data_IF_248437501138
#
_entry.id   IF_248437501138
#
_cell.length_a   1.000
_cell.length_b   1.000
_cell.length_c   1.000
_cell.angle_alpha   90.00
_cell.angle_beta   90.00
_cell.angle_gamma   90.00
#
_symmetry.space_group_name_H-M   'P 1'
#
loop_
_entity.id
_entity.type
_entity.pdbx_description
1 polymer ?
#
# COMPACT_ATOMS: atom_id res chain seq x y z
N UNK A 1 -29.62 -15.38 20.22
CA UNK A 1 -30.49 -14.61 19.71
C UNK A 1 -29.78 -13.95 18.17
N UNK A 2 -28.33 -14.28 18.23
CA UNK A 2 -27.65 -13.62 16.85
C UNK A 2 -27.92 -14.77 15.96
N UNK A 3 -28.33 -15.89 16.13
CA UNK A 3 -28.31 -16.50 14.74
C UNK A 3 -29.86 -16.34 13.46
N UNK A 4 -30.72 -15.64 14.15
CA UNK A 4 -31.89 -15.24 13.71
C UNK A 4 -31.70 -14.12 13.05
N UNK A 5 -30.35 -13.55 12.98
CA UNK A 5 -30.23 -11.82 12.04
C UNK A 5 -29.54 -12.81 10.96
N UNK A 6 -28.58 -13.54 11.21
CA UNK A 6 -27.85 -14.00 9.99
C UNK A 6 -28.13 -15.05 8.96
N UNK A 7 -29.13 -15.74 9.63
CA UNK A 7 -29.58 -16.70 8.79
C UNK A 7 -31.14 -15.65 7.69
N UNK A 8 -31.32 -14.11 8.13
CA UNK A 8 -32.45 -13.86 7.52
C UNK A 8 -31.63 -12.81 6.54
N UNK A 9 -29.95 -12.46 7.15
CA UNK A 9 -29.17 -12.40 5.50
C UNK A 9 -29.16 -12.70 4.58
N UNK A 10 -28.77 -14.44 4.83
CA UNK A 10 -28.17 -15.43 3.69
C UNK A 10 -29.74 -15.59 2.65
N UNK A 11 -30.83 -15.66 3.44
CA UNK A 11 -32.33 -15.93 2.81
C UNK A 11 -32.38 -14.88 2.14
N UNK A 12 -32.18 -13.36 2.24
CA UNK A 12 -32.09 -12.37 1.40
C UNK A 12 -31.44 -12.23 0.54
N UNK A 13 -30.27 -13.10 0.61
CA UNK A 13 -28.86 -13.03 -0.81
C UNK A 13 -29.44 -13.78 -1.62
N UNK A 14 -30.35 -15.29 -1.09
CA UNK A 14 -30.55 -15.99 -1.90
C UNK A 14 -32.23 -16.20 -2.58
N UNK A 15 -32.65 -15.25 -2.26
CA UNK A 15 -33.82 -14.70 -3.25
C UNK A 15 -33.71 -14.35 -4.68
N UNK A 16 -34.34 -15.32 -5.26
CA UNK A 16 -34.48 -14.43 -6.79
C UNK A 16 -34.93 -13.30 -6.97
N UNK A 17 -33.76 -12.57 -7.86
CA UNK A 17 -34.33 -11.11 -8.10
C UNK A 17 -35.60 -10.99 -8.84
N UNK A 18 -37.15 -10.37 -8.78
CA UNK A 18 -37.82 -10.36 -9.39
C UNK A 18 -38.26 -9.36 -10.42
N UNK A 19 -37.10 -8.17 -9.81
CA UNK A 19 -36.74 -7.37 -11.06
C UNK A 19 -35.71 -6.94 -11.79
N UNK A 20 -34.43 -8.00 -11.59
CA UNK A 20 -34.02 -7.58 -12.73
C UNK A 20 -33.56 -9.01 -13.17
N UNK A 21 -33.62 -9.29 -14.54
CA UNK A 21 -32.91 -11.18 -15.13
C UNK A 21 -31.73 -11.36 -14.54
N UNK A 22 -31.20 -12.66 -14.38
CA UNK A 22 -29.96 -13.27 -14.35
C UNK A 22 -28.95 -13.16 -15.34
N UNK A 23 -29.27 -12.60 -16.40
CA UNK A 23 -28.19 -12.16 -17.69
C UNK A 23 -27.41 -10.71 -16.94
N UNK A 24 -28.53 -10.02 -16.64
CA UNK A 24 -28.14 -8.20 -16.46
C UNK A 24 -27.37 -8.34 -14.90
N UNK A 25 -28.01 -9.16 -14.08
CA UNK A 25 -26.96 -8.98 -12.91
C UNK A 25 -25.58 -9.98 -13.51
N UNK A 26 -25.31 -10.83 -13.79
CA UNK A 26 -24.04 -11.17 -14.66
C UNK A 26 -23.62 -10.16 -15.55
N UNK A 27 -23.94 -9.65 -16.17
CA UNK A 27 -23.33 -8.75 -17.43
C UNK A 27 -22.55 -7.51 -16.10
N UNK A 28 -23.96 -6.93 -15.14
CA UNK A 28 -23.45 -5.75 -14.43
C UNK A 28 -22.15 -5.93 -13.57
N UNK A 29 -22.13 -7.33 -12.79
CA UNK A 29 -21.34 -8.45 -11.61
C UNK A 29 -19.81 -8.54 -12.56
N UNK A 30 -19.95 -8.57 -13.62
CA UNK A 30 -19.10 -8.70 -14.74
C UNK A 30 -18.07 -7.65 -14.97
N UNK A 31 -18.96 -6.82 -15.40
CA UNK A 31 -18.10 -5.51 -15.44
C UNK A 31 -17.28 -4.86 -14.14
N UNK A 32 -18.86 -4.89 -13.27
CA UNK A 32 -17.94 -4.22 -11.91
C UNK A 32 -16.87 -4.75 -11.63
N UNK A 33 -16.69 -6.21 -11.51
CA UNK A 33 -15.37 -6.87 -11.18
C UNK A 33 -14.33 -6.56 -12.14
N UNK A 34 -14.21 -6.11 -13.20
CA UNK A 34 -13.05 -5.72 -14.32
C UNK A 34 -12.83 -4.45 -13.95
N UNK A 35 -14.06 -3.45 -13.23
CA UNK A 35 -13.72 -2.66 -13.59
C UNK A 35 -12.74 -1.79 -11.77
N UNK A 36 -13.65 -2.68 -10.97
CA UNK A 36 -13.14 -2.88 -9.52
C UNK A 36 -11.41 -3.16 -9.26
N UNK A 37 -11.05 -4.83 -10.27
CA UNK A 37 -10.17 -5.37 -10.23
C UNK A 37 -9.06 -4.50 -11.02
N UNK A 38 -9.61 -3.53 -12.11
CA UNK A 38 -8.36 -2.82 -12.62
C UNK A 38 -7.90 -1.33 -12.12
N UNK A 39 -9.05 -0.74 -11.46
CA UNK A 39 -8.68 0.42 -10.93
C UNK A 39 -8.11 -0.21 -9.63
N UNK A 40 -8.54 -1.20 -8.97
CA UNK A 40 -7.52 -1.52 -7.48
C UNK A 40 -6.08 -1.69 -8.11
N UNK A 41 -5.64 -2.35 -8.81
CA UNK A 41 -4.47 -2.66 -9.40
C UNK A 41 -3.70 -1.40 -9.93
N UNK A 42 -4.20 -0.40 -10.44
CA UNK A 42 -4.25 0.60 -10.81
C UNK A 42 -3.70 1.72 -9.56
N UNK A 43 -4.44 1.78 -8.68
CA UNK A 43 -4.42 2.35 -7.19
C UNK A 43 -2.86 1.87 -6.82
N UNK A 44 -2.91 0.72 -7.01
CA UNK A 44 -1.66 -0.26 -6.08
C UNK A 44 -0.73 -0.01 -6.65
N UNK A 45 -0.40 0.20 -8.13
CA UNK A 45 0.89 0.77 -8.74
C UNK A 45 0.98 2.21 -8.59
N UNK A 46 -0.14 3.16 -8.94
CA UNK A 46 0.43 4.49 -8.77
C UNK A 46 0.82 5.20 -7.17
N UNK A 47 0.38 3.87 -6.41
CA UNK A 47 0.94 4.52 -5.07
C UNK A 47 2.84 3.38 -4.45
N UNK A 48 2.93 3.25 -5.48
CA UNK A 48 4.47 2.61 -5.86
C UNK A 48 5.61 3.70 -6.66
N UNK A 49 5.02 4.54 -7.15
CA UNK A 49 5.67 5.69 -8.17
C UNK A 49 6.41 6.57 -6.99
N UNK A 50 7.66 7.24 -7.16
CA UNK A 50 8.38 8.18 -6.62
C UNK A 50 7.99 9.21 -5.98
N UNK A 51 6.64 9.84 -7.01
CA UNK A 51 6.08 11.05 -6.65
C UNK A 51 5.15 10.60 -5.32
N UNK A 52 4.91 9.38 -5.85
CA UNK A 52 3.59 9.51 -4.43
C UNK A 52 4.68 9.48 -2.93
N UNK A 53 5.72 8.69 -2.97
CA UNK A 53 6.35 8.50 -1.81
C UNK A 53 7.33 9.77 -1.11
N UNK A 54 7.82 10.48 -2.10
CA UNK A 54 8.03 12.05 -2.16
C UNK A 54 6.72 12.99 -1.61
N UNK A 55 5.36 12.75 -1.63
CA UNK A 55 4.74 13.88 -2.03
C UNK A 55 3.99 14.20 -0.61
N UNK A 56 4.90 13.27 0.65
CA UNK A 56 4.82 13.98 2.13
C UNK A 56 6.14 14.89 2.15
N UNK A 57 5.85 15.25 2.96
CA UNK A 57 7.45 16.69 3.31
C UNK A 57 8.20 16.16 4.06
N UNK A 58 7.44 15.17 4.80
CA UNK A 58 8.67 14.52 5.65
C UNK A 58 9.88 13.50 4.63
N UNK A 59 9.17 12.84 3.92
CA UNK A 59 10.20 12.14 3.18
C UNK A 59 10.82 12.69 2.13
N UNK A 60 10.19 13.93 1.74
CA UNK A 60 10.90 14.88 0.61
C UNK A 60 11.95 15.19 1.24
N UNK A 61 11.46 16.45 2.49
CA UNK A 61 12.27 17.38 2.98
C UNK A 61 13.80 16.60 4.06
N UNK A 62 13.38 15.60 4.20
CA UNK A 62 14.63 14.46 4.58
C UNK A 62 15.13 13.20 4.15
N UNK A 63 14.23 11.88 4.10
CA UNK A 63 15.20 10.95 3.70
C UNK A 63 15.58 10.65 2.02
N UNK A 64 14.35 11.78 1.33
CA UNK A 64 14.77 11.79 -0.51
C UNK A 64 15.90 12.55 -0.74
N UNK A 65 15.96 13.45 0.27
CA UNK A 65 17.19 14.56 -0.02
C UNK A 65 18.70 13.62 0.38
N UNK A 66 18.69 12.68 1.30
CA UNK A 66 19.78 11.65 1.96
C UNK A 66 19.95 10.49 1.10
N UNK A 67 18.74 10.10 0.54
CA UNK A 67 18.91 9.11 -0.89
C UNK A 67 19.90 10.15 -2.04
N UNK A 68 19.21 10.77 -2.41
CA UNK A 68 20.28 11.22 -3.51
C UNK A 68 21.72 11.69 -3.65
N UNK A 69 21.80 11.13 -2.14
CA UNK A 69 23.20 11.05 -1.82
C UNK A 69 23.92 9.99 -1.99
N UNK A 70 23.08 8.66 -2.28
CA UNK A 70 23.45 7.34 -2.52
C UNK A 70 23.74 6.87 -3.61
N UNK A 71 24.84 5.85 -3.40
CA UNK A 71 24.96 4.94 -5.00
C UNK A 71 23.78 4.74 -5.48
N UNK A 72 22.30 4.37 -5.33
CA UNK A 72 21.24 3.97 -5.57
C UNK A 72 20.76 5.08 -6.67
N UNK A 73 20.81 6.12 -5.87
CA UNK A 73 20.19 7.24 -6.81
C UNK A 73 21.17 7.58 -8.06
N UNK A 74 22.17 7.34 -8.13
CA UNK A 74 23.34 7.84 -8.86
C UNK A 74 24.64 7.04 -8.91
N UNK A 75 24.47 6.60 -10.08
CA UNK A 75 26.18 5.55 -9.94
C UNK A 75 26.76 5.22 -11.67
N UNK A 76 27.41 4.79 -11.38
CA UNK A 76 28.28 4.51 -12.85
C UNK A 76 27.52 3.83 -14.00
N UNK A 77 26.31 3.12 -13.74
CA UNK A 77 25.81 2.40 -14.48
C UNK A 77 24.38 3.55 -15.17
N UNK A 78 24.17 4.27 -14.54
CA UNK A 78 23.15 4.87 -14.51
C UNK A 78 21.68 4.65 -14.40
N UNK A 79 21.74 3.22 -13.68
CA UNK A 79 20.55 3.04 -13.19
C UNK A 79 20.06 3.33 -11.69
N UNK A 80 18.87 3.99 -11.59
CA UNK A 80 18.35 4.33 -10.68
C UNK A 80 17.31 4.10 -9.46
N UNK A 81 17.59 2.72 -8.33
CA UNK A 81 16.30 2.39 -7.85
C UNK A 81 15.67 3.90 -7.54
N UNK A 82 14.17 3.25 -7.11
CA UNK A 82 13.16 4.30 -6.27
C UNK A 82 13.11 3.54 -5.20
N UNK A 83 11.97 4.23 -4.41
CA UNK A 83 11.77 3.96 -3.07
C UNK A 83 11.27 2.53 -3.11
N UNK A 84 9.98 2.17 -4.06
CA UNK A 84 9.31 1.00 -4.13
C UNK A 84 10.34 -0.28 -4.63
N UNK A 85 11.35 -0.13 -4.63
CA UNK A 85 12.24 -1.09 -5.42
C UNK A 85 12.83 -1.64 -3.91
N UNK A 86 13.25 -1.59 -3.12
CA UNK A 86 13.68 -2.09 -2.29
C UNK A 86 12.27 -2.27 -0.59
N UNK A 87 11.57 -1.15 -0.60
CA UNK A 87 10.46 -1.28 0.40
C UNK A 87 9.37 -2.07 0.12
N UNK A 88 8.87 -2.52 -1.29
CA UNK A 88 7.75 -2.56 -1.71
C UNK A 88 8.03 -3.79 -2.22
N UNK A 89 7.95 -5.22 -1.73
CA UNK A 89 7.81 -6.34 -2.70
C UNK A 89 7.36 -6.89 -4.24
N UNK A 90 7.88 -7.26 -4.98
CA UNK A 90 7.45 -7.78 -6.04
C UNK A 90 6.09 -8.37 -6.76
N UNK A 91 5.92 -9.48 -5.55
CA UNK A 91 5.20 -10.23 -5.53
C UNK A 91 3.98 -10.05 -4.53
N UNK A 92 2.96 -10.07 -5.28
CA UNK A 92 1.50 -9.92 -4.72
C UNK A 92 1.00 -10.18 -3.37
N UNK A 93 1.42 -10.99 -2.73
CA UNK A 93 0.81 -11.13 -1.58
C UNK A 93 1.84 -10.40 -0.40
N UNK A 94 3.00 -10.34 -0.45
CA UNK A 94 3.88 -9.36 -0.06
C UNK A 94 3.52 -8.31 -0.34
N UNK A 95 3.46 -7.23 -1.41
CA UNK A 95 3.25 -6.51 -1.63
C UNK A 95 1.98 -5.32 -1.33
N UNK A 96 0.61 -6.54 -1.02
CA UNK A 96 -0.45 -6.33 0.16
C UNK A 96 -0.31 -6.29 1.45
N UNK A 97 0.56 -6.97 2.40
CA UNK A 97 0.80 -7.17 3.38
C UNK A 97 1.34 -5.82 3.55
N UNK A 98 2.83 -5.48 3.02
CA UNK A 98 3.89 -4.26 3.30
C UNK A 98 2.48 -3.04 3.37
N UNK A 99 2.08 -3.05 2.27
CA UNK A 99 0.68 -2.02 2.33
C UNK A 99 -0.17 -1.61 3.61
N UNK A 100 -0.62 -2.69 4.02
CA UNK A 100 -1.23 -2.86 4.74
C UNK A 100 -0.52 -2.40 6.02
N UNK A 101 0.82 -3.13 6.57
CA UNK A 101 1.71 -2.14 7.16
C UNK A 101 1.80 -1.05 7.38
N UNK A 102 2.27 -0.60 5.67
CA UNK A 102 2.37 0.83 5.87
C UNK A 102 1.62 1.92 5.78
N UNK A 103 0.30 1.76 6.29
CA UNK A 103 -1.22 1.97 6.31
C UNK A 103 -0.80 3.02 8.09
N UNK A 104 0.04 2.47 8.59
CA UNK A 104 0.76 2.84 10.34
C UNK A 104 1.02 4.14 9.92
N UNK A 105 2.14 4.24 8.90
CA UNK A 105 2.84 5.67 8.48
C UNK A 105 1.98 6.65 8.17
N UNK A 106 0.89 6.52 7.13
CA UNK A 106 0.40 7.16 6.93
C UNK A 106 -1.15 7.79 7.85
N UNK A 107 -1.54 6.59 8.94
CA UNK A 107 -2.01 7.10 10.24
C UNK A 107 -1.16 8.21 10.96
N UNK A 108 -0.16 7.87 11.09
CA UNK A 108 1.05 8.60 12.06
C UNK A 108 0.77 9.55 11.34
N UNK A 109 0.87 10.25 9.98
CA UNK A 109 0.94 11.53 9.44
C UNK A 109 -0.58 11.98 9.97
N UNK A 110 -1.52 11.63 9.60
CA UNK A 110 -3.14 12.21 9.45
C UNK A 110 -3.08 12.60 10.77
N UNK A 111 -2.95 11.84 12.36
CA UNK A 111 -3.12 12.44 13.46
C UNK A 111 -2.07 13.29 13.57
N UNK A 112 -0.81 13.32 13.17
CA UNK A 112 0.23 14.50 13.49
C UNK A 112 1.26 13.93 14.73
N UNK A 113 1.41 12.71 14.61
CA UNK A 113 2.70 12.13 15.55
C UNK A 113 4.01 12.14 14.50
N UNK A 114 3.88 12.71 13.24
CA UNK A 114 5.04 13.15 12.63
C UNK A 114 4.94 14.06 11.59
N UNK A 115 3.96 14.81 11.79
CA UNK A 115 3.75 16.37 10.86
C UNK A 115 4.68 17.20 11.03
N UNK A 116 5.67 17.43 12.10
CA UNK A 116 6.27 18.19 12.08
C UNK A 116 8.40 17.96 11.88
N UNK A 117 9.10 18.71 11.31
CA UNK A 117 10.67 18.24 11.17
C UNK A 117 11.14 17.64 12.70
N UNK A 118 10.46 18.13 13.85
CA UNK A 118 10.89 17.50 15.72
C UNK A 118 10.59 16.50 15.80
N UNK A 119 9.32 16.51 15.57
CA UNK A 119 8.79 14.98 15.60
C UNK A 119 9.24 13.99 15.36
N UNK A 120 9.06 14.55 13.49
CA UNK A 120 10.00 12.85 12.11
C UNK A 120 11.00 12.71 12.89
N UNK A 121 12.22 13.64 13.53
CA UNK A 121 13.70 13.45 14.51
C UNK A 121 13.38 12.27 15.22
N UNK A 122 12.53 13.05 16.16
CA UNK A 122 12.43 12.08 17.35
C UNK A 122 12.00 10.58 16.99
N UNK A 123 10.88 10.38 16.11
CA UNK A 123 10.89 8.94 16.04
C UNK A 123 11.53 8.17 14.61
N UNK A 124 12.51 8.75 14.22
CA UNK A 124 13.07 8.63 12.78
C UNK A 124 14.05 6.94 13.38
N UNK A 125 14.65 7.33 14.27
CA UNK A 125 15.67 5.98 14.72
C UNK A 125 14.28 4.66 14.80
N UNK A 126 13.60 4.39 15.44
CA UNK A 126 12.35 3.60 15.77
C UNK A 126 11.96 3.72 14.82
N UNK A 127 11.55 4.40 13.36
CA UNK A 127 10.84 3.94 11.86
C UNK A 127 12.14 3.00 11.51
N UNK A 128 13.12 3.64 11.34
CA UNK A 128 14.87 2.98 11.00
C UNK A 128 14.69 1.50 11.07
N UNK A 129 14.82 1.15 12.62
CA UNK A 129 15.14 -0.12 13.24
C UNK A 129 13.81 -1.12 12.97
N UNK A 130 12.70 -0.02 12.63
CA UNK A 130 11.69 -1.52 12.54
C UNK A 130 11.42 -1.82 10.58
N UNK A 131 12.03 -0.71 9.56
CA UNK A 131 12.64 -1.31 8.44
C UNK A 131 13.29 -2.41 8.16
N UNK A 132 14.85 -1.99 9.21
CA UNK A 132 15.44 -2.92 9.67
C UNK A 132 15.63 -3.89 9.94
N UNK A 133 14.49 -4.59 11.08
CA UNK A 133 14.81 -5.63 11.29
C UNK A 133 13.59 -6.55 10.20
N UNK A 134 12.59 -5.74 9.62
CA UNK A 134 11.98 -6.47 8.10
C UNK A 134 12.74 -6.89 6.92
N UNK A 135 13.78 -5.89 6.75
CA UNK A 135 14.72 -6.13 5.43
C UNK A 135 15.69 -7.38 5.70
N UNK A 136 15.99 -7.42 7.31
CA UNK A 136 16.97 -8.93 7.75
C UNK A 136 15.32 -9.64 7.92
N UNK A 137 14.93 -10.08 8.02
CA UNK A 137 13.40 -11.20 8.34
C UNK A 137 13.34 -11.81 6.91
N UNK A 138 13.46 -11.04 5.82
CA UNK A 138 13.29 -11.36 4.13
C UNK A 138 15.07 -11.37 3.77
N UNK A 139 16.23 -11.24 4.22
CA UNK A 139 17.07 -11.45 3.84
C UNK A 139 17.43 -10.12 2.55
N UNK A 140 17.01 -9.30 2.70
CA UNK A 140 16.90 -8.22 2.01
C UNK A 140 16.09 -8.16 0.61
N UNK A 141 15.25 -9.13 0.32
CA UNK A 141 14.88 -10.06 -1.16
C UNK A 141 14.55 -9.20 -2.31
N UNK A 142 14.45 -8.01 -2.24
CA UNK A 142 13.89 -6.61 -3.02
C UNK A 142 14.83 -6.02 -3.43
N UNK A 143 16.53 -6.53 -2.83
CA UNK A 143 17.49 -5.53 -2.69
C UNK A 143 18.47 -6.46 -3.30
N UNK A 144 17.78 -7.68 -3.97
CA UNK A 144 18.97 -8.82 -5.07
C UNK A 144 19.01 -8.80 -6.18
#
# INVERSE_FOLDING_TARGET
>A
MADNKFTGFLAMIRRPSAKYSLLSLLVVGFFSGIFFWGGFNTGMEATNTLEFCIGCHEMRDNVYVEYKKTVHYSNRTGVRAVCSDCHVPKDWTHKMIRKIQASKEVWGKITGVIDTPEKFAEHRLKMAESEWTRMKANDSRECR
#
